data_IF_791445679896
#
_entry.id   IF_791445679896
#
_cell.length_a   1.000
_cell.length_b   1.000
_cell.length_c   1.000
_cell.angle_alpha   90.00
_cell.angle_beta   90.00
_cell.angle_gamma   90.00
#
_symmetry.space_group_name_H-M   'P 1'
#
loop_
_entity.id
_entity.type
_entity.pdbx_description
1 polymer ?
#
# COMPACT_ATOMS: atom_id res chain seq x y z
N UNK A 1 39.84 -13.30 -12.16
CA UNK A 1 39.48 -14.19 -11.21
C UNK A 1 39.27 -13.77 -9.56
N UNK A 2 38.21 -13.78 -9.09
CA UNK A 2 37.99 -13.49 -7.39
C UNK A 2 36.89 -12.10 -7.69
N UNK A 3 35.98 -11.53 -7.35
CA UNK A 3 35.31 -12.16 -6.02
C UNK A 3 33.96 -11.41 -5.97
N UNK A 4 32.62 -12.29 -6.59
CA UNK A 4 31.43 -11.93 -6.67
C UNK A 4 30.71 -11.71 -5.15
N UNK A 5 30.78 -10.81 -4.52
CA UNK A 5 30.01 -10.54 -2.73
C UNK A 5 28.73 -11.16 -2.93
N UNK A 6 28.40 -12.21 -2.47
CA UNK A 6 27.13 -12.86 -2.61
C UNK A 6 26.16 -11.77 -1.56
N UNK A 7 25.09 -11.60 -1.79
CA UNK A 7 23.70 -11.24 -1.10
C UNK A 7 23.05 -12.29 -0.97
N UNK A 8 23.89 -13.28 0.03
CA UNK A 8 22.98 -14.32 0.61
C UNK A 8 22.15 -13.93 1.92
N UNK A 9 20.75 -14.20 1.74
CA UNK A 9 19.85 -14.93 3.23
C UNK A 9 20.32 -14.04 4.28
N UNK A 10 19.46 -12.90 4.65
CA UNK A 10 19.31 -12.68 6.14
C UNK A 10 17.51 -13.59 6.20
N UNK A 11 17.34 -15.00 6.58
CA UNK A 11 16.20 -15.14 7.27
C UNK A 11 16.43 -15.41 8.70
N UNK A 12 15.46 -14.28 9.46
CA UNK A 12 14.88 -14.28 10.65
C UNK A 12 13.77 -13.39 10.26
N UNK A 13 12.67 -13.55 10.04
CA UNK A 13 11.35 -14.02 10.33
C UNK A 13 10.49 -15.18 9.67
N UNK A 14 10.85 -16.34 9.93
CA UNK A 14 10.20 -17.35 9.16
C UNK A 14 8.77 -17.50 10.37
N UNK A 15 7.60 -17.47 10.28
CA UNK A 15 6.73 -18.00 10.68
C UNK A 15 5.57 -17.79 9.86
N UNK A 16 4.73 -19.07 10.12
CA UNK A 16 4.10 -19.94 9.06
C UNK A 16 3.47 -19.06 8.16
N UNK A 17 3.45 -18.33 6.67
CA UNK A 17 2.55 -18.05 5.79
C UNK A 17 1.62 -18.97 5.66
N UNK A 18 1.92 -20.54 6.45
CA UNK A 18 1.04 -21.50 5.46
C UNK A 18 -0.43 -21.82 6.17
N UNK A 19 -0.33 -21.50 7.75
CA UNK A 19 -1.56 -21.87 8.16
C UNK A 19 -2.56 -20.82 8.36
N UNK A 20 -2.35 -19.41 8.33
CA UNK A 20 -3.16 -18.72 7.90
C UNK A 20 -3.80 -18.32 6.45
N UNK A 21 -3.05 -18.61 5.38
CA UNK A 21 -2.80 -18.59 4.13
C UNK A 21 -3.95 -19.51 3.70
N UNK A 22 -4.01 -20.80 4.43
CA UNK A 22 -5.44 -21.61 4.24
C UNK A 22 -6.64 -21.62 3.68
N UNK A 23 -6.82 -20.52 5.07
CA UNK A 23 -8.75 -19.60 5.13
C UNK A 23 -8.87 -18.56 4.54
N UNK A 24 -8.00 -18.10 3.86
CA UNK A 24 -7.64 -16.86 2.76
C UNK A 24 -7.76 -16.95 1.60
N UNK A 25 -7.83 -18.39 0.88
CA UNK A 25 -7.90 -18.89 -0.25
C UNK A 25 -8.99 -18.38 -1.26
N UNK A 26 -9.64 -17.20 -0.99
CA UNK A 26 -10.23 -16.79 -1.90
C UNK A 26 -9.64 -15.37 -2.67
N UNK A 27 -9.04 -15.68 -3.63
CA UNK A 27 -8.21 -14.35 -4.84
C UNK A 27 -7.02 -13.61 -4.67
N UNK A 28 -6.11 -14.86 -4.97
CA UNK A 28 -5.02 -14.50 -5.59
C UNK A 28 -4.88 -14.85 -7.07
N UNK A 29 -5.20 -14.04 -7.77
CA UNK A 29 -4.84 -14.22 -9.03
C UNK A 29 -3.81 -13.51 -9.30
N UNK A 30 -3.41 -15.02 -10.63
CA UNK A 30 -1.91 -15.25 -10.67
C UNK A 30 -0.94 -14.05 -11.20
N UNK A 31 0.06 -14.00 -10.30
CA UNK A 31 1.43 -12.76 -11.14
C UNK A 31 1.49 -13.01 -12.21
N UNK A 32 1.05 -11.84 -13.05
CA UNK A 32 1.03 -11.73 -14.12
C UNK A 32 2.61 -10.75 -14.49
N UNK A 33 3.57 -11.69 -15.27
CA UNK A 33 4.99 -11.08 -15.06
C UNK A 33 4.44 -9.11 -15.95
N UNK A 34 5.43 -8.36 -15.08
CA UNK A 34 5.50 -7.36 -15.22
C UNK A 34 5.60 -6.54 -17.33
N UNK A 35 4.60 -6.25 -17.44
CA UNK A 35 5.01 -5.77 -19.05
C UNK A 35 4.48 -4.12 -18.31
N UNK A 36 4.57 -3.08 -19.08
CA UNK A 36 3.84 -1.45 -18.70
C UNK A 36 2.73 -1.81 -19.32
N UNK A 37 1.64 -1.90 -18.17
CA UNK A 37 0.25 -2.32 -17.75
C UNK A 37 -0.02 -0.61 -18.29
N UNK A 38 -0.97 -0.40 -19.35
CA UNK A 38 -1.59 1.11 -19.83
C UNK A 38 -2.02 1.72 -18.35
N UNK A 39 -1.92 3.16 -18.21
CA UNK A 39 -2.40 3.27 -17.14
C UNK A 39 -3.43 3.68 -16.76
N UNK A 40 -4.71 3.48 -17.76
CA UNK A 40 -6.09 3.42 -17.43
C UNK A 40 -6.76 1.45 -16.62
N UNK A 41 -5.66 0.95 -17.29
CA UNK A 41 -5.76 0.23 -16.93
C UNK A 41 -5.33 -0.65 -15.51
N UNK A 42 -3.89 0.11 -15.11
CA UNK A 42 -4.10 0.20 -13.87
C UNK A 42 -5.25 0.81 -13.11
N UNK A 43 -5.73 2.14 -13.60
CA UNK A 43 -6.60 2.59 -12.73
C UNK A 43 -8.16 1.92 -12.48
N UNK A 44 -8.31 1.22 -13.46
CA UNK A 44 -9.25 0.31 -13.14
C UNK A 44 -9.69 -0.73 -12.58
N UNK A 45 -7.93 -1.06 -12.61
CA UNK A 45 -7.73 -2.42 -11.43
C UNK A 45 -7.58 -1.72 -10.10
N UNK A 46 -7.45 -0.86 -9.77
CA UNK A 46 -7.33 0.04 -8.57
C UNK A 46 -8.41 -0.09 -7.92
N UNK A 47 -9.44 0.93 -8.76
CA UNK A 47 -11.12 0.77 -8.48
C UNK A 47 -11.56 -0.60 -8.20
N UNK A 48 -10.91 -1.60 -9.13
CA UNK A 48 -11.60 -2.81 -8.57
C UNK A 48 -11.09 -3.10 -7.25
N UNK A 49 -9.71 -3.25 -6.89
CA UNK A 49 -9.45 -3.79 -5.56
C UNK A 49 -9.74 -2.65 -4.62
N UNK A 50 -10.07 -1.40 -4.48
CA UNK A 50 -10.67 -0.75 -3.78
C UNK A 50 -12.68 -0.88 -3.22
N UNK A 51 -13.32 -1.25 -4.07
CA UNK A 51 -14.42 -1.64 -4.35
C UNK A 51 -14.39 -3.26 -3.12
N UNK A 52 -13.32 -4.17 -3.83
CA UNK A 52 -13.26 -5.36 -2.97
C UNK A 52 -12.94 -5.10 -1.91
N UNK A 53 -12.11 -4.26 -1.61
CA UNK A 53 -11.95 -4.99 0.31
C UNK A 53 -12.97 -3.38 0.63
N UNK A 54 -13.50 -2.64 0.28
CA UNK A 54 -14.45 -2.28 1.02
C UNK A 54 -15.69 -3.08 0.97
N UNK A 55 -16.30 -3.81 -0.13
CA UNK A 55 -17.01 -5.03 0.52
C UNK A 55 -17.11 -5.35 1.38
N UNK A 56 -15.77 -6.43 1.20
CA UNK A 56 -15.17 -7.32 2.48
C UNK A 56 -15.64 -6.72 3.80
N UNK A 57 -15.41 -4.96 4.42
CA UNK A 57 -15.01 -5.27 5.98
C UNK A 57 -16.17 -4.52 6.41
N UNK A 58 -17.21 -4.23 5.22
CA UNK A 58 -18.29 -3.86 5.53
C UNK A 58 -18.97 -4.90 5.69
N UNK A 59 -19.13 -6.02 4.73
CA UNK A 59 -20.08 -7.52 5.08
C UNK A 59 -19.99 -7.86 6.24
N UNK A 60 -18.15 -7.86 6.71
CA UNK A 60 -18.33 -8.54 8.19
C UNK A 60 -18.05 -7.44 9.32
N UNK A 61 -18.47 -6.52 9.15
CA UNK A 61 -19.18 -5.71 9.97
C UNK A 61 -20.48 -5.34 10.16
N UNK A 62 -21.28 -5.64 9.04
CA UNK A 62 -22.82 -5.52 8.87
C UNK A 62 -23.02 -6.77 9.69
N UNK A 63 -22.50 -7.95 9.12
CA UNK A 63 -22.78 -9.41 9.69
C UNK A 63 -22.69 -9.64 11.69
N UNK A 64 -21.20 -8.65 11.73
CA UNK A 64 -20.88 -8.61 13.67
C UNK A 64 -22.20 -7.97 13.97
N UNK A 65 -22.35 -6.31 13.64
CA UNK A 65 -23.47 -5.89 14.70
C UNK A 65 -25.00 -6.45 14.35
N UNK A 66 -25.16 -7.56 13.46
CA UNK A 66 -26.69 -7.96 13.03
C UNK A 66 -26.91 -9.02 14.49
N UNK A 67 -25.50 -9.89 13.85
CA UNK A 67 -25.40 -11.40 15.18
C UNK A 67 -25.17 -10.73 16.90
N UNK A 68 -24.52 -9.57 17.04
CA UNK A 68 -24.26 -8.97 18.25
C UNK A 68 -25.79 -8.41 18.74
N UNK A 69 -26.41 -7.64 18.20
CA UNK A 69 -27.82 -7.45 18.36
C UNK A 69 -28.99 -8.27 18.71
N UNK A 70 -28.74 -9.17 18.08
CA UNK A 70 -29.48 -10.52 17.85
C UNK A 70 -29.81 -11.79 19.45
N UNK A 71 -28.57 -11.82 19.36
CA UNK A 71 -27.49 -13.04 20.43
C UNK A 71 -27.37 -12.22 21.54
N UNK A 72 -26.71 -11.46 21.54
CA UNK A 72 -25.71 -10.66 22.80
C UNK A 72 -26.36 -9.58 22.96
N UNK A 73 -27.57 -9.26 23.11
CA UNK A 73 -28.05 -7.54 23.62
C UNK A 73 -27.71 -7.52 25.08
N UNK A 74 -27.87 -8.40 25.97
CA UNK A 74 -27.59 -8.47 27.04
C UNK A 74 -26.21 -7.95 27.75
N UNK A 75 -25.38 -8.81 26.88
CA UNK A 75 -23.98 -8.44 26.87
C UNK A 75 -23.25 -7.82 26.45
N UNK A 76 -23.58 -6.42 25.58
CA UNK A 76 -23.04 -5.40 24.76
C UNK A 76 -22.95 -4.25 25.84
N UNK A 77 -21.60 -4.85 26.60
CA UNK A 77 -20.99 -3.56 27.70
C UNK A 77 -20.05 -2.02 26.63
N UNK A 78 -20.46 -1.26 27.35
CA UNK A 78 -19.60 -0.17 26.48
C UNK A 78 -18.27 -0.36 26.33
N UNK A 79 -17.47 -1.71 26.70
CA UNK A 79 -15.99 -1.96 26.34
C UNK A 79 -16.02 -2.32 24.84
N UNK A 80 -17.14 -3.40 24.75
CA UNK A 80 -17.50 -3.98 23.17
C UNK A 80 -17.54 -2.86 21.98
N UNK A 81 -18.85 -1.72 22.29
CA UNK A 81 -18.94 -0.61 21.26
C UNK A 81 -17.40 -0.26 21.33
N UNK A 82 -16.74 0.34 22.33
CA UNK A 82 -15.56 1.29 22.38
C UNK A 82 -14.71 0.33 21.14
N UNK A 83 -14.26 -0.79 22.10
CA UNK A 83 -13.71 -1.60 20.92
C UNK A 83 -13.68 -1.63 19.66
N UNK A 84 -15.08 -2.03 18.92
CA UNK A 84 -15.66 -2.23 17.86
C UNK A 84 -15.63 -1.17 16.87
N UNK A 85 -15.94 0.27 17.25
CA UNK A 85 -15.64 1.30 16.53
C UNK A 85 -14.41 2.16 16.92
N UNK A 86 -13.05 1.48 17.46
CA UNK A 86 -11.68 1.83 17.25
C UNK A 86 -11.31 0.83 16.07
N UNK A 87 -11.88 -0.49 16.16
CA UNK A 87 -11.49 -1.02 15.45
C UNK A 87 -11.92 -0.92 13.69
N UNK A 88 -13.07 -0.42 13.79
CA UNK A 88 -13.44 0.38 12.93
C UNK A 88 -13.00 1.24 12.08
N UNK A 89 -12.79 2.14 12.77
CA UNK A 89 -12.01 3.30 12.40
C UNK A 89 -10.42 3.03 12.36
N UNK A 90 -9.89 2.29 12.67
CA UNK A 90 -8.63 1.19 12.33
C UNK A 90 -8.51 1.24 10.57
N UNK A 91 -9.82 0.33 10.27
CA UNK A 91 -10.24 -0.27 8.84
C UNK A 91 -10.25 0.68 8.34
N UNK A 92 -11.23 2.36 8.25
CA UNK A 92 -11.52 2.78 7.76
C UNK A 92 -10.46 3.62 7.32
N UNK A 93 -9.24 3.91 8.67
CA UNK A 93 -8.28 4.92 7.61
C UNK A 93 -7.40 4.31 7.00
N UNK A 94 -7.17 2.54 7.57
CA UNK A 94 -6.73 1.98 6.30
C UNK A 94 -6.90 2.03 4.74
N UNK A 95 -8.40 1.81 5.36
CA UNK A 95 -8.89 2.26 3.47
C UNK A 95 -8.97 3.56 2.93
N UNK A 96 -9.06 4.40 3.90
CA UNK A 96 -8.60 5.61 3.34
C UNK A 96 -7.48 6.23 2.85
N UNK A 97 -6.45 5.81 3.30
CA UNK A 97 -4.89 5.50 2.92
C UNK A 97 -4.59 5.05 1.82
N UNK A 98 -5.19 3.67 1.65
CA UNK A 98 -5.25 3.02 0.59
C UNK A 98 -5.79 3.35 -0.59
N UNK A 99 -7.13 4.30 -0.52
CA UNK A 99 -7.87 5.36 -1.42
C UNK A 99 -6.98 6.33 -1.95
N UNK A 100 -6.69 7.23 -1.16
CA UNK A 100 -5.63 8.22 -1.45
C UNK A 100 -4.36 8.23 -2.23
N UNK A 101 -3.45 6.98 -1.97
CA UNK A 101 -2.55 6.31 -2.70
C UNK A 101 -2.98 5.87 -4.33
N UNK A 102 -4.11 4.97 -4.48
CA UNK A 102 -4.35 5.46 -5.42
C UNK A 102 -5.28 6.53 -6.25
N UNK A 103 -5.34 7.44 -5.76
CA UNK A 103 -6.09 8.29 -6.46
C UNK A 103 -5.68 9.18 -7.71
N UNK A 104 -5.80 9.17 -8.67
CA UNK A 104 -5.48 9.34 -10.25
C UNK A 104 -5.26 10.93 -10.23
N UNK A 105 -4.52 11.22 -10.87
CA UNK A 105 -4.24 12.54 -10.74
C UNK A 105 -4.61 13.35 -12.29
N UNK A 106 -5.43 14.46 -12.34
CA UNK A 106 -5.82 14.42 -13.77
C UNK A 106 -5.55 15.79 -13.87
N UNK A 107 -4.67 16.00 -15.18
CA UNK A 107 -4.51 17.27 -15.33
C UNK A 107 -5.09 17.92 -16.78
N UNK A 108 -5.87 19.48 -16.68
CA UNK A 108 -6.79 20.05 -17.59
C UNK A 108 -5.58 20.25 -18.39
N UNK A 109 -5.74 20.13 -20.30
CA UNK A 109 -5.16 20.62 -21.23
C UNK A 109 -5.35 21.82 -21.68
N UNK A 110 -4.65 22.13 -22.54
CA UNK A 110 -4.87 23.40 -23.20
C UNK A 110 -6.05 23.54 -23.82
N UNK A 111 -7.07 22.67 -24.07
CA UNK A 111 -8.29 22.20 -24.69
C UNK A 111 -9.26 22.30 -23.69
N UNK A 112 -9.23 22.25 -22.54
CA UNK A 112 -9.85 22.25 -21.64
C UNK A 112 -10.34 20.87 -21.24
N UNK A 113 -10.10 19.95 -22.10
CA UNK A 113 -10.31 18.32 -21.62
C UNK A 113 -9.22 17.70 -20.32
N UNK A 114 -10.16 17.27 -19.48
CA UNK A 114 -9.57 16.23 -18.81
C UNK A 114 -8.71 15.04 -19.28
N UNK A 115 -7.24 15.06 -19.26
CA UNK A 115 -6.47 14.09 -19.26
C UNK A 115 -5.80 13.67 -18.42
N UNK A 116 -6.30 11.97 -17.82
CA UNK A 116 -5.67 11.57 -17.22
C UNK A 116 -3.68 11.35 -17.34
N UNK A 117 -3.03 12.45 -15.83
CA UNK A 117 -1.68 12.64 -16.08
C UNK A 117 -0.66 11.23 -15.07
N UNK A 118 -1.19 11.15 -14.33
CA UNK A 118 -1.21 10.16 -13.27
C UNK A 118 -1.94 9.24 -12.93
N UNK A 119 -2.01 7.77 -12.94
CA UNK A 119 -3.15 6.99 -12.46
C UNK A 119 -3.22 6.44 -11.31
N UNK A 120 -2.04 6.96 -10.41
CA UNK A 120 -1.96 6.91 -8.98
C UNK A 120 -1.18 5.81 -9.14
N UNK A 121 -0.51 5.39 -7.32
CA UNK A 121 0.11 4.37 -7.09
C UNK A 121 -0.47 3.19 -7.57
N UNK A 122 0.16 2.21 -8.04
CA UNK A 122 -0.31 1.04 -8.51
C UNK A 122 -0.44 0.08 -6.93
N UNK A 123 -1.44 -0.52 -6.58
CA UNK A 123 -1.87 -0.70 -5.45
C UNK A 123 -1.92 -2.52 -5.49
N UNK A 124 -0.65 -3.03 -6.97
CA UNK A 124 -0.83 -4.52 -7.20
C UNK A 124 0.39 -4.79 -7.51
N UNK A 125 1.32 -3.97 -7.54
CA UNK A 125 2.64 -4.42 -8.17
C UNK A 125 3.95 -4.17 -7.06
N UNK A 126 3.61 -3.65 -5.91
CA UNK A 126 4.74 -3.27 -4.86
C UNK A 126 4.84 -4.96 -4.12
N UNK A 127 5.07 -5.72 -3.87
CA UNK A 127 5.44 -6.67 -2.67
C UNK A 127 6.41 -6.15 -1.92
N UNK A 128 5.78 -6.01 -0.65
CA UNK A 128 6.16 -4.92 0.69
C UNK A 128 5.71 -3.53 0.41
N UNK A 129 5.51 -3.17 -0.69
CA UNK A 129 4.98 -1.60 -0.40
C UNK A 129 3.74 -1.04 0.45
N UNK A 130 3.69 0.22 0.92
CA UNK A 130 2.63 0.79 1.62
C UNK A 130 1.18 0.42 1.60
N UNK A 131 0.75 -0.31 0.25
CA UNK A 131 -0.48 -0.52 -0.32
C UNK A 131 -0.77 -2.04 0.37
N UNK A 132 0.21 -3.02 -0.23
CA UNK A 132 0.22 -4.32 0.81
C UNK A 132 -0.10 -4.30 2.42
N UNK A 133 0.57 -3.49 2.86
CA UNK A 133 0.30 -2.85 4.79
C UNK A 133 -0.81 -3.18 4.55
N UNK A 134 -1.61 -1.96 4.22
CA UNK A 134 -2.69 -1.17 4.05
C UNK A 134 -3.98 -2.37 3.63
N UNK A 135 -3.79 -3.63 2.59
CA UNK A 135 -4.50 -4.99 2.59
C UNK A 135 -4.65 -5.55 3.69
N UNK A 136 -3.34 -5.98 4.53
CA UNK A 136 -3.06 -6.66 5.10
C UNK A 136 -3.66 -6.53 6.67
N UNK A 137 -4.08 -5.13 6.73
CA UNK A 137 -4.74 -4.42 7.94
C UNK A 137 -6.16 -4.35 7.61
N UNK A 138 -6.61 -4.33 6.66
CA UNK A 138 -7.76 -4.47 6.24
C UNK A 138 -8.66 -5.61 7.14
N UNK A 139 -7.46 -6.95 5.96
CA UNK A 139 -7.72 -8.28 6.37
C UNK A 139 -7.93 -8.31 7.50
N UNK A 140 -6.70 -8.23 8.51
CA UNK A 140 -6.48 -8.37 9.74
C UNK A 140 -7.40 -7.80 11.02
N UNK A 141 -7.87 -6.68 10.57
CA UNK A 141 -9.11 -5.64 10.89
C UNK A 141 -10.74 -7.14 10.84
N UNK A 142 -11.06 -7.20 9.51
CA UNK A 142 -12.19 -8.02 9.18
C UNK A 142 -12.06 -9.08 10.26
N UNK A 143 -10.55 -9.98 10.05
CA UNK A 143 -10.98 -11.59 10.73
C UNK A 143 -11.10 -11.21 12.49
N UNK A 144 -10.47 -9.77 12.82
CA UNK A 144 -10.67 -9.55 14.21
C UNK A 144 -12.10 -9.03 14.65
N UNK A 145 -12.73 -8.94 13.69
CA UNK A 145 -13.88 -8.37 14.10
C UNK A 145 -15.26 -9.90 13.83
N UNK A 146 -14.99 -10.43 13.19
CA UNK A 146 -15.46 -11.99 12.86
C UNK A 146 -14.90 -12.95 14.40
N UNK A 147 -13.86 -13.13 14.36
CA UNK A 147 -13.39 -13.82 15.58
C UNK A 147 -14.21 -13.32 16.90
N UNK A 148 -13.94 -12.38 17.16
CA UNK A 148 -14.63 -11.55 18.05
C UNK A 148 -16.35 -11.78 18.47
N UNK A 149 -16.80 -12.51 17.44
CA UNK A 149 -17.90 -12.97 17.99
C UNK A 149 -17.96 -14.54 18.62
N UNK A 150 -16.56 -15.26 18.45
CA UNK A 150 -16.33 -16.61 19.68
C UNK A 150 -15.74 -16.15 20.39
N UNK A 151 -15.04 -15.07 20.63
CA UNK A 151 -13.78 -15.48 21.67
C UNK A 151 -13.62 -13.96 22.05
N UNK A 152 -14.22 -13.25 23.35
CA UNK A 152 -13.73 -11.97 23.47
C UNK A 152 -12.26 -11.42 23.72
N UNK A 153 -11.26 -12.76 23.78
CA UNK A 153 -9.78 -12.06 23.70
C UNK A 153 -9.20 -11.80 22.14
N UNK A 154 -9.92 -12.45 21.64
CA UNK A 154 -9.43 -11.47 20.06
C UNK A 154 -9.36 -10.61 19.44
N UNK A 155 -10.06 -9.78 20.56
CA UNK A 155 -9.50 -8.34 20.58
C UNK A 155 -8.37 -7.92 20.76
N UNK A 156 -7.42 -8.27 21.43
CA UNK A 156 -6.34 -8.19 21.40
C UNK A 156 -5.34 -8.34 20.16
N UNK A 157 -5.88 -8.98 19.32
CA UNK A 157 -5.14 -9.34 18.06
C UNK A 157 -5.31 -7.57 17.47
N UNK A 158 -6.06 -6.56 17.79
CA UNK A 158 -5.99 -5.36 17.00
C UNK A 158 -4.67 -4.91 17.63
N UNK A 159 -3.78 -5.25 18.64
CA UNK A 159 -2.55 -4.48 18.85
C UNK A 159 -1.23 -4.93 18.06
N UNK A 160 -1.58 -5.63 17.55
CA UNK A 160 -0.70 -6.37 15.93
C UNK A 160 -0.48 -5.46 15.11
N UNK A 161 -1.27 -4.40 14.83
CA UNK A 161 -2.09 -3.33 13.77
C UNK A 161 -0.71 -1.87 14.27
N UNK A 162 -1.08 -1.29 15.41
CA UNK A 162 -0.19 -0.56 16.02
C UNK A 162 1.44 -1.19 16.14
N UNK A 163 1.60 -1.92 16.54
CA UNK A 163 2.81 -3.00 16.36
C UNK A 163 4.01 -2.85 15.27
N UNK A 164 3.04 -3.28 14.27
CA UNK A 164 3.70 -3.37 12.38
C UNK A 164 3.99 -1.93 12.31
N UNK A 165 2.66 -0.93 12.37
CA UNK A 165 3.42 0.33 12.26
C UNK A 165 4.30 0.48 12.72
N UNK A 166 4.13 0.65 13.79
CA UNK A 166 5.50 1.38 14.82
C UNK A 166 6.70 0.57 14.39
N UNK A 167 6.78 -0.53 13.99
CA UNK A 167 7.99 -1.66 13.15
C UNK A 167 8.69 -0.76 12.10
N UNK A 168 7.45 -0.48 11.53
CA UNK A 168 7.71 -0.02 9.75
C UNK A 168 8.29 1.36 10.18
N UNK A 169 8.06 1.97 10.68
CA UNK A 169 8.55 3.68 11.65
C UNK A 169 10.08 3.60 11.74
N UNK A 170 9.80 2.61 12.44
CA UNK A 170 11.17 2.37 12.95
C UNK A 170 12.47 2.67 12.49
N UNK A 171 12.25 1.09 11.54
CA UNK A 171 13.23 0.50 10.34
C UNK A 171 13.16 1.30 9.21
N UNK A 172 11.80 2.23 8.60
CA UNK A 172 12.16 3.16 7.74
C UNK A 172 12.75 4.55 7.99
N UNK A 173 12.44 5.23 9.07
CA UNK A 173 12.75 6.60 9.77
C UNK A 173 13.81 6.81 10.33
N UNK A 174 13.44 5.76 11.74
CA UNK A 174 14.23 6.46 12.93
C UNK A 174 15.61 5.64 12.70
N UNK A 175 15.35 4.51 12.83
CA UNK A 175 16.98 3.31 12.47
C UNK A 175 18.34 4.27 11.23
N UNK A 176 17.85 4.70 10.07
CA UNK A 176 18.69 5.62 9.30
C UNK A 176 19.26 6.75 9.85
N UNK A 177 18.16 7.38 10.59
CA UNK A 177 18.60 8.68 10.90
C UNK A 177 19.18 8.89 12.22
N UNK A 178 19.25 7.29 13.31
CA UNK A 178 20.18 7.35 14.20
C UNK A 178 21.63 6.94 14.11
N UNK A 179 21.49 5.73 13.16
CA UNK A 179 22.79 4.41 13.10
C UNK A 179 23.44 4.64 11.91
N UNK A 180 23.40 5.81 10.79
CA UNK A 180 23.57 5.53 9.69
C UNK A 180 24.84 6.48 8.89
N UNK A 181 25.79 6.92 9.53
CA UNK A 181 26.63 8.01 9.26
C UNK A 181 27.21 8.55 7.62
N UNK A 182 26.42 7.70 6.58
CA UNK A 182 26.34 8.27 5.76
C UNK A 182 25.67 8.78 4.44
N UNK A 183 24.64 9.43 5.51
CA UNK A 183 22.97 9.84 4.85
C UNK A 183 23.41 10.99 3.72
N UNK A 184 24.77 11.59 3.99
CA UNK A 184 24.69 12.97 3.30
C UNK A 184 25.06 12.90 2.10
N UNK A 185 25.88 12.00 2.38
CA UNK A 185 26.46 11.45 0.58
C UNK A 185 25.68 10.68 -0.49
N UNK A 186 25.10 9.55 -0.09
CA UNK A 186 24.22 8.72 -0.76
C UNK A 186 22.94 8.97 -0.89
N UNK A 187 22.42 10.36 -0.43
CA UNK A 187 21.05 10.66 -0.69
C UNK A 187 21.31 11.54 -1.99
N UNK A 188 22.44 12.32 -2.22
CA UNK A 188 22.57 13.37 -2.43
C UNK A 188 23.41 12.86 -4.22
N UNK A 189 24.07 11.77 -4.13
CA UNK A 189 24.19 11.28 -5.17
C UNK A 189 23.36 10.72 -5.90
N UNK A 190 22.30 9.92 -5.24
CA UNK A 190 21.16 9.52 -5.86
C UNK A 190 20.13 9.81 -6.60
N UNK A 191 20.25 11.59 -5.60
CA UNK A 191 19.05 12.48 -6.39
C UNK A 191 20.08 13.08 -7.64
N UNK A 192 20.90 13.26 -6.96
CA UNK A 192 21.65 14.13 -8.39
C UNK A 192 21.75 13.57 -9.55
N UNK A 193 22.41 12.18 -9.49
CA UNK A 193 22.18 10.88 -11.22
C UNK A 193 20.87 10.95 -10.89
N UNK A 194 19.81 11.08 -10.96
CA UNK A 194 18.35 11.48 -11.62
C UNK A 194 17.78 12.74 -11.99
N UNK A 195 18.27 13.57 -11.30
CA UNK A 195 18.40 15.17 -11.81
C UNK A 195 19.28 15.36 -13.17
N UNK A 196 20.30 14.86 -13.10
CA UNK A 196 21.20 15.00 -14.14
C UNK A 196 21.05 14.00 -15.30
N UNK A 197 20.09 12.88 -14.84
CA UNK A 197 19.60 12.32 -16.34
C UNK A 197 18.09 13.08 -16.77
N UNK A 198 17.72 13.84 -15.95
CA UNK A 198 16.58 14.77 -16.63
C UNK A 198 17.23 15.88 -17.13
N UNK A 199 18.04 16.45 -16.85
CA UNK A 199 18.74 17.84 -17.55
C UNK A 199 19.45 17.34 -18.67
N UNK A 200 20.03 16.05 -18.58
CA UNK A 200 20.11 15.20 -20.05
C UNK A 200 19.58 15.07 -21.28
N UNK A 201 18.26 14.96 -20.36
CA UNK A 201 17.24 14.80 -22.21
C UNK A 201 16.77 16.24 -21.81
N UNK A 202 16.47 16.66 -21.25
CA UNK A 202 15.77 18.00 -21.65
C UNK A 202 16.66 19.26 -22.29
N UNK A 203 18.13 19.06 -22.35
CA UNK A 203 19.49 19.39 -23.14
C UNK A 203 19.62 19.30 -24.32
N UNK A 204 19.44 17.58 -24.54
CA UNK A 204 18.92 16.86 -25.79
C UNK A 204 17.95 17.66 -26.49
N UNK A 205 17.15 17.92 -26.39
CA UNK A 205 15.95 18.36 -26.95
C UNK A 205 16.03 19.85 -27.39
N UNK A 206 16.83 20.70 -26.19
CA UNK A 206 17.23 22.11 -26.45
C UNK A 206 18.09 21.78 -28.04
N UNK A 207 19.23 21.32 -27.82
CA UNK A 207 20.31 21.19 -28.74
C UNK A 207 20.14 20.93 -30.12
N UNK A 208 18.80 20.18 -29.91
CA UNK A 208 18.04 19.81 -31.76
C UNK A 208 17.06 20.41 -32.16
N UNK A 209 16.80 21.53 -31.58
CA UNK A 209 16.08 22.49 -32.14
C UNK A 209 17.16 23.78 -32.61
N UNK A 210 17.43 24.02 -32.05
CA UNK A 210 18.94 24.97 -32.90
C UNK A 210 19.02 24.40 -34.21
N UNK A 211 19.56 23.16 -34.74
CA UNK A 211 19.57 22.85 -35.49
C UNK A 211 18.59 22.39 -36.89
N UNK A 212 17.13 23.01 -36.58
CA UNK A 212 16.70 22.69 -37.79
C UNK A 212 16.26 24.14 -38.41
N UNK A 213 16.83 25.67 -37.64
CA UNK A 213 16.13 26.67 -38.17
C UNK A 213 17.70 27.03 -38.84
N UNK A 214 18.28 26.55 -39.06
CA UNK A 214 19.37 27.02 -39.91
C UNK A 214 20.17 26.05 -41.31
N UNK A 215 18.92 25.45 -42.22
CA UNK A 215 18.84 24.93 -43.14
C UNK A 215 17.55 25.69 -43.86
N UNK A 216 16.95 26.66 -43.45
CA UNK A 216 15.92 27.18 -44.75
C UNK A 216 16.80 28.78 -45.05
N UNK A 217 17.60 28.94 -46.00
CA UNK A 217 18.18 29.65 -47.05
C UNK A 217 18.94 28.73 -48.01
#
# INVERSE_FOLDING_TARGET
MGSGSEYRCSQIFCYPKATFLLLVMFNQKKAHKEGTKSEKLIHEENVRTLKFYRYLFLSCYVVYFVITLTFFWSTFTKRYITLSLGCFGACLAAYKFMSYMASPSYAVNERGTRQLVDAGLDLNIGSGGLGEQAKDAIIMCSLVTMLSLIHQYFWFLLLIIPIRLFYVLWVNILAPWIFDPNQETQVNEKKQKKMERKMRRVGHLMHGTDRGVGRAN
#
